data_IF_112797905497
#
_entry.id   IF_112797905497
#
_cell.length_a   1.000
_cell.length_b   1.000
_cell.length_c   1.000
_cell.angle_alpha   90.00
_cell.angle_beta   90.00
_cell.angle_gamma   90.00
#
_symmetry.space_group_name_H-M   'P 1'
#
loop_
_entity.id
_entity.type
_entity.pdbx_description
1 polymer ?
#
# COMPACT_ATOMS: atom_id res chain seq x y z
N UNK A 1 5.58 5.04 -13.17
CA UNK A 1 5.00 5.83 -12.79
C UNK A 1 5.56 7.02 -11.90
N UNK A 2 5.44 6.21 -10.32
CA UNK A 2 5.94 6.89 -9.03
C UNK A 2 7.86 7.67 -9.15
N UNK A 3 8.00 6.91 -9.68
CA UNK A 3 9.54 7.56 -9.87
C UNK A 3 9.74 8.97 -10.48
N UNK A 4 8.98 8.67 -11.85
CA UNK A 4 9.17 9.82 -12.67
C UNK A 4 8.31 11.28 -11.62
N UNK A 5 7.29 11.06 -11.08
CA UNK A 5 7.09 12.31 -10.41
C UNK A 5 7.94 12.66 -9.24
N UNK A 6 7.76 11.46 -8.85
CA UNK A 6 9.53 12.11 -7.71
C UNK A 6 10.64 12.71 -8.08
N UNK A 7 10.82 11.57 -9.51
CA UNK A 7 12.55 12.68 -10.09
C UNK A 7 12.34 14.00 -11.06
N UNK A 8 11.28 13.88 -11.40
CA UNK A 8 11.03 15.29 -12.44
C UNK A 8 9.96 15.91 -12.02
N UNK A 9 9.04 15.70 -11.15
CA UNK A 9 8.42 16.96 -10.34
C UNK A 9 8.02 17.39 -8.92
N UNK A 10 9.27 16.22 -8.25
CA UNK A 10 9.84 16.66 -6.71
C UNK A 10 8.93 16.27 -6.18
N UNK A 11 7.10 15.50 -6.33
CA UNK A 11 6.95 15.16 -5.52
C UNK A 11 7.23 14.20 -4.68
N UNK A 12 6.98 13.93 -3.21
CA UNK A 12 7.01 13.03 -2.70
C UNK A 12 5.88 12.12 -2.76
N UNK A 13 6.62 10.92 -3.31
CA UNK A 13 5.34 9.99 -3.22
C UNK A 13 5.36 8.41 -2.32
N UNK A 14 4.49 8.11 -1.89
CA UNK A 14 4.03 6.87 -1.38
C UNK A 14 3.43 5.87 -2.62
N UNK A 15 4.41 4.47 -2.73
CA UNK A 15 3.52 3.43 -3.42
C UNK A 15 3.03 2.37 -2.32
N UNK A 16 2.25 1.70 -2.68
CA UNK A 16 1.67 0.69 -1.93
C UNK A 16 1.27 -0.51 -2.53
N UNK A 17 1.88 -1.40 -2.56
CA UNK A 17 2.04 -2.63 -2.75
C UNK A 17 0.59 -3.48 -2.12
N UNK A 18 -0.65 -3.43 -3.13
CA UNK A 18 -1.58 -4.32 -2.61
C UNK A 18 -1.51 -5.87 -3.17
N UNK A 19 -0.58 -6.06 -3.96
CA UNK A 19 -0.60 -7.37 -5.05
C UNK A 19 0.13 -8.42 -4.00
N UNK A 20 0.06 -9.71 -3.53
CA UNK A 20 0.59 -10.51 -2.83
C UNK A 20 1.47 -11.21 -3.56
N UNK A 21 1.44 -11.20 -5.17
CA UNK A 21 2.50 -11.31 -5.53
C UNK A 21 4.15 -10.35 -5.60
N UNK A 22 3.65 -9.60 -5.09
CA UNK A 22 5.31 -8.24 -4.92
C UNK A 22 5.90 -7.77 -5.94
N UNK A 23 5.56 -7.99 -6.86
CA UNK A 23 6.31 -7.20 -8.43
C UNK A 23 6.80 -5.98 -8.23
N UNK A 24 5.75 -5.13 -7.46
CA UNK A 24 6.15 -3.84 -7.41
C UNK A 24 7.23 -3.61 -6.29
N UNK A 25 6.89 -4.20 -5.18
CA UNK A 25 8.12 -3.98 -3.96
C UNK A 25 9.42 -4.84 -4.42
N UNK A 26 9.18 -5.94 -5.33
CA UNK A 26 10.46 -6.59 -5.73
C UNK A 26 11.47 -5.69 -6.55
N UNK A 27 10.56 -5.08 -7.48
CA UNK A 27 10.71 -4.21 -8.36
C UNK A 27 11.67 -3.26 -8.47
N UNK A 28 11.55 -2.46 -6.24
CA UNK A 28 12.21 -1.88 -5.65
C UNK A 28 13.18 -1.89 -5.43
N UNK A 29 13.49 -3.60 -5.28
CA UNK A 29 14.15 -4.24 -4.08
C UNK A 29 13.86 -4.49 -2.67
N UNK A 30 12.82 -4.07 -2.13
CA UNK A 30 12.35 -4.56 -0.85
C UNK A 30 11.55 -6.05 -1.08
N UNK A 31 12.26 -6.65 0.01
CA UNK A 31 12.18 -8.52 0.33
C UNK A 31 10.87 -8.24 1.28
N UNK A 32 10.15 -8.97 0.51
CA UNK A 32 8.52 -9.57 1.30
C UNK A 32 8.61 -10.27 1.86
N UNK A 33 8.56 -10.30 3.16
CA UNK A 33 9.25 -11.62 4.40
C UNK A 33 7.78 -11.93 4.42
N UNK A 34 7.64 -13.31 5.04
CA UNK A 34 6.04 -13.63 5.61
C UNK A 34 5.42 -12.97 6.44
N UNK A 35 6.13 -12.75 7.31
CA UNK A 35 5.80 -11.99 8.72
C UNK A 35 5.33 -10.90 8.28
N UNK A 36 5.65 -9.81 7.37
CA UNK A 36 5.76 -8.24 6.91
C UNK A 36 4.13 -8.31 6.91
N UNK A 37 4.01 -6.99 7.25
CA UNK A 37 2.75 -6.32 7.06
C UNK A 37 2.72 -5.75 6.26
N UNK A 38 1.45 -5.28 5.30
CA UNK A 38 1.21 -4.44 4.71
C UNK A 38 0.36 -3.69 4.63
N UNK A 39 -0.24 -3.00 3.94
CA UNK A 39 -1.59 -1.45 4.03
C UNK A 39 -2.71 -2.29 4.85
N UNK A 40 -3.04 -3.09 3.95
CA UNK A 40 -4.17 -4.24 4.48
C UNK A 40 -4.26 -4.46 5.65
N UNK A 41 -2.96 -4.85 6.22
CA UNK A 41 -3.00 -5.70 8.40
C UNK A 41 -3.24 -3.87 8.77
N UNK A 42 -2.68 -3.02 8.62
CA UNK A 42 -2.88 -1.71 9.54
C UNK A 42 -3.84 -0.73 9.49
N UNK A 43 -4.65 -1.03 8.54
CA UNK A 43 -6.08 -0.18 8.27
C UNK A 43 -6.93 -0.94 9.41
N UNK A 44 -7.03 -2.03 9.50
CA UNK A 44 -7.80 -2.86 10.35
C UNK A 44 -7.11 -3.11 11.62
N UNK A 45 -5.66 -2.75 11.78
CA UNK A 45 -4.88 -2.96 13.51
C UNK A 45 -4.51 -2.11 13.98
N UNK A 46 -4.57 -0.37 13.64
CA UNK A 46 -4.32 0.55 14.51
C UNK A 46 -2.96 1.06 14.68
N UNK A 47 -2.16 -0.15 13.64
CA UNK A 47 -0.75 0.03 13.50
C UNK A 47 0.20 1.89 13.27
N UNK A 48 1.08 1.74 13.78
CA UNK A 48 2.06 3.06 13.07
C UNK A 48 2.50 3.03 11.71
N UNK A 49 2.09 4.05 10.83
CA UNK A 49 2.21 3.83 9.22
C UNK A 49 4.16 3.44 9.47
N UNK A 50 4.71 4.64 9.56
CA UNK A 50 6.35 4.40 9.81
C UNK A 50 6.88 3.01 9.83
N UNK A 51 5.97 1.85 10.75
CA UNK A 51 6.46 0.74 10.98
C UNK A 51 6.41 0.14 9.72
N UNK A 52 5.77 0.06 8.81
CA UNK A 52 5.41 -0.64 7.77
C UNK A 52 6.18 -0.32 6.47
N UNK A 53 6.55 1.07 6.56
CA UNK A 53 7.10 2.15 5.62
C UNK A 53 8.48 1.59 5.15
N UNK A 54 8.77 1.10 3.71
CA UNK A 54 10.27 1.04 3.49
C UNK A 54 10.75 1.93 2.68
N UNK A 55 11.72 2.32 3.05
CA UNK A 55 12.55 3.43 2.26
C UNK A 55 12.86 2.48 1.17
N UNK A 56 12.68 3.35 0.35
CA UNK A 56 13.57 2.40 -1.17
C UNK A 56 15.03 2.78 -1.43
N UNK A 57 15.93 3.15 -2.73
CA UNK A 57 16.91 3.45 -3.53
C UNK A 57 16.52 4.59 -4.09
N UNK A 58 15.53 4.83 -4.21
CA UNK A 58 14.77 6.35 -4.93
C UNK A 58 14.29 6.84 -3.62
N UNK A 59 15.28 8.66 -3.97
CA UNK A 59 14.91 9.60 -3.14
C UNK A 59 13.66 9.69 -3.39
N UNK A 60 12.69 10.39 -2.74
CA UNK A 60 11.50 10.80 -2.10
C UNK A 60 10.50 9.84 -2.44
N UNK A 61 10.84 8.61 -2.35
CA UNK A 61 10.29 7.61 -3.16
C UNK A 61 10.03 6.38 -2.02
N UNK A 62 8.82 6.31 -1.11
CA UNK A 62 8.66 5.62 -0.31
C UNK A 62 7.87 4.22 -0.70
N UNK A 63 7.82 3.30 0.25
CA UNK A 63 7.28 1.67 0.14
C UNK A 63 6.32 1.27 1.16
N UNK A 64 5.09 0.81 0.80
CA UNK A 64 4.56 0.08 1.74
C UNK A 64 4.57 -1.13 1.14
N UNK A 65 5.31 -2.30 1.50
CA UNK A 65 5.81 -3.63 0.29
C UNK A 65 4.36 -4.42 1.05
N UNK A 66 4.02 -5.09 -0.09
CA UNK A 66 3.23 -6.54 -0.04
C UNK A 66 3.41 -7.53 0.79
N UNK A 67 1.79 -8.05 1.47
CA UNK A 67 1.83 -8.39 2.57
C UNK A 67 1.22 -10.26 2.07
N UNK A 68 1.70 -10.85 2.93
CA UNK A 68 1.68 -12.47 2.32
C UNK A 68 -0.21 -12.55 2.95
N UNK A 69 -0.30 -12.03 4.07
CA UNK A 69 -1.41 -11.81 4.74
C UNK A 69 -3.19 -11.21 3.56
N UNK A 70 -2.62 -10.76 2.67
CA UNK A 70 -3.44 -10.17 1.72
C UNK A 70 -4.32 -11.30 0.84
N UNK A 71 -3.53 -11.82 0.49
CA UNK A 71 -4.14 -13.30 0.30
C UNK A 71 -5.69 -13.89 0.89
N UNK A 72 -5.33 -14.33 1.98
CA UNK A 72 -6.03 -14.89 3.11
C UNK A 72 -7.45 -13.81 3.44
N UNK A 73 -7.05 -12.55 3.01
CA UNK A 73 -8.02 -11.57 3.05
C UNK A 73 -8.98 -11.55 2.13
N UNK A 74 -8.28 -12.18 0.98
CA UNK A 74 -9.30 -11.96 -0.27
C UNK A 74 -10.50 -12.62 0.10
N UNK A 75 -10.73 -13.66 0.82
CA UNK A 75 -11.71 -14.51 1.14
C UNK A 75 -12.80 -14.32 2.03
N UNK A 76 -12.25 -12.99 3.34
CA UNK A 76 -12.66 -12.75 4.18
C UNK A 76 -13.30 -12.03 3.85
N UNK A 77 -13.33 -10.80 3.24
CA UNK A 77 -14.05 -9.63 2.42
C UNK A 77 -15.21 -9.39 2.79
N UNK A 78 -15.69 -10.87 1.92
CA UNK A 78 -17.76 -10.72 1.99
C UNK A 78 -18.66 -10.70 3.19
N UNK A 79 -18.25 -10.28 5.00
CA UNK A 79 -19.29 -10.11 5.67
C UNK A 79 -18.24 -8.58 6.39
N UNK A 80 -17.13 -7.94 5.57
CA UNK A 80 -17.24 -6.80 5.89
C UNK A 80 -17.97 -5.68 5.70
N UNK A 81 -18.71 -4.95 6.54
CA UNK A 81 -19.36 -3.30 5.58
C UNK A 81 -18.86 -2.68 4.95
N UNK A 82 -19.44 -1.88 4.41
CA UNK A 82 -18.79 -0.64 3.17
C UNK A 82 -17.77 0.09 3.82
N UNK A 83 -16.90 -0.02 3.55
CA UNK A 83 -14.84 0.32 3.89
C UNK A 83 -14.34 1.32 3.43
N UNK A 84 -14.69 2.41 3.68
CA UNK A 84 -14.32 3.60 3.46
C UNK A 84 -12.69 3.64 4.35
N UNK A 85 -12.35 2.75 4.59
CA UNK A 85 -11.36 2.62 6.02
C UNK A 85 -10.05 2.98 5.39
N UNK A 86 -9.68 2.14 3.87
CA UNK A 86 -8.46 2.69 3.06
C UNK A 86 -8.27 3.81 2.64
N UNK A 87 -9.45 4.74 2.16
CA UNK A 87 -9.26 6.02 2.19
C UNK A 87 -9.55 6.91 3.41
N UNK A 88 -10.21 6.72 4.27
CA UNK A 88 -10.00 7.80 5.50
C UNK A 88 -8.26 7.71 5.78
N UNK A 89 -7.92 6.05 6.36
CA UNK A 89 -6.39 6.00 6.65
C UNK A 89 -5.47 6.57 5.79
N UNK A 90 -5.81 6.44 4.74
CA UNK A 90 -4.73 7.42 3.86
C UNK A 90 -4.54 9.09 3.80
N UNK A 91 -5.97 9.74 4.26
CA UNK A 91 -6.65 10.93 4.35
C UNK A 91 -5.36 10.92 5.55
N UNK A 92 -5.97 10.11 6.96
CA UNK A 92 -5.41 10.76 7.80
C UNK A 92 -4.27 10.61 8.38
N UNK A 93 -3.24 9.77 7.67
CA UNK A 93 -2.24 9.04 7.82
C UNK A 93 -1.05 9.25 7.27
N UNK A 94 -1.51 9.43 5.65
CA UNK A 94 -0.40 9.55 4.63
C UNK A 94 -0.41 10.87 3.75
N UNK A 95 -1.57 11.06 3.79
CA UNK A 95 -1.87 13.14 2.86
C UNK A 95 -0.83 14.07 3.65
N UNK A 96 -0.54 13.94 5.26
CA UNK A 96 0.02 15.22 5.96
C UNK A 96 1.76 14.83 5.57
N UNK A 97 2.17 13.63 4.52
CA UNK A 97 3.53 13.50 4.49
C UNK A 97 3.95 13.17 3.28
N UNK A 98 2.71 13.09 2.07
CA UNK A 98 3.27 12.61 0.88
C UNK A 98 1.76 13.26 -0.13
N UNK A 99 2.60 13.90 -1.46
CA UNK A 99 1.78 14.67 -1.87
C UNK A 99 0.99 13.89 -2.80
N UNK A 100 1.21 12.68 -3.11
CA UNK A 100 1.17 11.60 -4.11
C UNK A 100 0.78 9.86 -3.79
N UNK A 101 0.10 9.11 -3.08
CA UNK A 101 -0.13 7.99 -2.95
C UNK A 101 -0.62 6.84 -3.94
N UNK A 102 0.12 6.35 -4.69
CA UNK A 102 0.22 5.26 -5.73
C UNK A 102 -0.40 3.25 -5.31
N UNK A 103 -1.37 3.40 -5.49
CA UNK A 103 -1.55 2.08 -4.91
C UNK A 103 -1.82 1.11 -6.16
N UNK A 104 -1.17 0.09 -6.01
CA UNK A 104 -0.84 -0.92 -7.06
C UNK A 104 -1.79 -2.53 -6.32
N UNK A 105 -2.85 -2.68 -7.24
CA UNK A 105 -3.52 -3.13 -6.53
C UNK A 105 -3.78 -4.53 -7.35
N UNK A 106 -4.00 -5.81 -7.05
CA UNK A 106 -4.30 -7.15 -7.81
C UNK A 106 -4.92 -6.95 -9.21
N UNK A 107 -4.47 -8.06 -10.10
CA UNK A 107 -5.96 -7.92 -11.27
C UNK A 107 -6.78 -8.78 -10.85
N UNK A 108 -7.02 -8.72 -10.18
CA UNK A 108 -8.78 -9.48 -9.21
C UNK A 108 -9.47 -8.32 -8.29
N UNK A 109 -11.11 -7.89 -8.98
CA UNK A 109 -12.16 -7.43 -8.09
C UNK A 109 -12.15 -7.93 -6.58
N UNK A 110 -11.19 -8.10 -5.75
CA UNK A 110 -11.25 -8.65 -4.52
C UNK A 110 -12.12 -7.44 -3.65
N UNK A 111 -12.05 -7.55 -2.03
CA UNK A 111 -12.37 -6.50 -1.59
C UNK A 111 -11.58 -5.14 -1.34
N UNK A 112 -10.21 -5.43 -1.53
CA UNK A 112 -9.15 -4.37 -1.69
C UNK A 112 -9.22 -3.70 -2.75
N UNK A 113 -9.15 -4.46 -3.70
CA UNK A 113 -9.70 -3.67 -5.27
C UNK A 113 -10.69 -3.06 -4.98
N UNK A 114 -11.52 -2.80 -4.88
CA UNK A 114 -12.52 -2.48 -4.45
C UNK A 114 -12.61 -1.13 -3.29
N UNK A 115 -11.96 -1.40 -2.50
CA UNK A 115 -11.83 -0.20 -1.46
C UNK A 115 -10.12 0.97 -1.98
N UNK A 116 -9.65 0.46 -3.33
CA UNK A 116 -9.07 1.35 -3.63
C UNK A 116 -9.64 2.37 -4.72
N UNK A 117 -11.04 1.89 -5.49
CA UNK A 117 -11.79 2.44 -6.55
C UNK A 117 -12.66 3.53 -5.41
N UNK A 118 -12.47 3.86 -4.42
CA UNK A 118 -13.60 4.49 -3.39
C UNK A 118 -13.10 5.76 -3.02
#
# INVERSE_FOLDING_TARGET
MGCNLAQFLGKKVLLADLDPQSNLSSGLGASVRSNQKGLHDIVYTSNDLKSIICETKKDSVDLIPASFLSEQFRELDIHRGPSNNLKLFLNEYCAPFYDICIIDTPPSLGGLTKEAFV
#
